data_IF_678172067760
#
_entry.id   IF_678172067760
#
_cell.length_a   1.000
_cell.length_b   1.000
_cell.length_c   1.000
_cell.angle_alpha   90.00
_cell.angle_beta   90.00
_cell.angle_gamma   90.00
#
_symmetry.space_group_name_H-M   'P 1'
#
loop_
_entity.id
_entity.type
_entity.pdbx_description
1 polymer ?
#
# COMPACT_ATOMS: atom_id res chain seq x y z
N UNK A 1 -43.66 -20.49 41.02
CA UNK A 1 -43.06 -20.18 39.91
C UNK A 1 -43.06 -19.19 39.07
N UNK A 2 -41.67 -18.55 39.14
CA UNK A 2 -40.80 -17.30 39.37
C UNK A 2 -41.28 -16.76 37.82
N UNK A 3 -42.08 -15.27 37.93
CA UNK A 3 -42.56 -14.99 37.49
C UNK A 3 -41.57 -14.20 36.08
N UNK A 4 -40.27 -14.28 36.65
CA UNK A 4 -38.87 -13.97 36.22
C UNK A 4 -38.15 -14.64 34.61
N UNK A 5 -38.84 -15.88 35.13
CA UNK A 5 -38.41 -17.34 34.36
C UNK A 5 -38.97 -17.29 33.01
N UNK A 6 -40.37 -17.30 32.92
CA UNK A 6 -41.30 -16.99 32.59
C UNK A 6 -41.38 -16.05 31.23
N UNK A 7 -40.63 -14.65 31.25
CA UNK A 7 -40.43 -13.85 30.35
C UNK A 7 -38.91 -14.01 29.63
N UNK A 8 -38.00 -14.87 29.93
CA UNK A 8 -37.19 -15.43 29.32
C UNK A 8 -36.84 -16.32 28.51
N UNK A 9 -38.32 -17.47 29.10
CA UNK A 9 -38.87 -18.27 27.62
C UNK A 9 -38.93 -17.90 26.57
N UNK A 10 -40.00 -16.74 26.85
CA UNK A 10 -40.64 -15.77 25.82
C UNK A 10 -39.70 -15.35 24.68
N UNK A 11 -38.86 -14.07 25.47
CA UNK A 11 -37.66 -14.05 24.88
C UNK A 11 -36.95 -15.01 23.74
N UNK A 12 -36.73 -15.70 24.37
CA UNK A 12 -36.30 -16.72 23.44
C UNK A 12 -36.53 -17.69 22.38
N UNK A 13 -38.15 -17.64 22.47
CA UNK A 13 -38.32 -18.28 21.61
C UNK A 13 -39.40 -17.25 20.76
N UNK A 14 -38.89 -15.65 20.66
CA UNK A 14 -39.20 -14.56 19.88
C UNK A 14 -38.23 -14.66 18.77
N UNK A 15 -37.03 -14.81 19.34
CA UNK A 15 -35.43 -14.93 18.38
C UNK A 15 -35.61 -16.92 17.78
N UNK A 16 -36.76 -17.32 17.50
CA UNK A 16 -36.63 -18.75 16.89
C UNK A 16 -37.40 -18.66 15.77
N UNK A 17 -37.99 -17.81 15.08
CA UNK A 17 -38.40 -17.51 13.85
C UNK A 17 -38.23 -16.80 12.53
N UNK A 18 -36.87 -16.76 11.89
CA UNK A 18 -37.32 -16.76 10.42
C UNK A 18 -35.72 -17.05 10.09
N UNK A 19 -35.47 -18.45 10.13
CA UNK A 19 -34.62 -19.13 8.80
C UNK A 19 -35.26 -18.54 7.82
N UNK A 20 -34.63 -17.56 7.38
CA UNK A 20 -35.23 -17.27 6.03
C UNK A 20 -33.69 -18.00 5.22
N UNK A 21 -34.13 -19.03 4.41
CA UNK A 21 -33.44 -20.01 3.48
C UNK A 21 -32.97 -19.09 2.88
N UNK A 22 -31.46 -18.55 2.81
CA UNK A 22 -31.05 -17.63 1.86
C UNK A 22 -30.36 -18.53 0.58
N UNK A 23 -31.34 -18.63 0.05
CA UNK A 23 -31.13 -19.26 -1.62
C UNK A 23 -29.53 -19.07 -2.02
N UNK A 24 -28.79 -20.05 -1.75
CA UNK A 24 -27.42 -19.94 -1.99
C UNK A 24 -26.89 -19.50 -3.68
N UNK A 25 -26.84 -18.04 -3.35
CA UNK A 25 -26.58 -18.04 -5.49
C UNK A 25 -25.12 -18.30 -5.45
N UNK A 26 -24.95 -19.44 -6.57
CA UNK A 26 -23.89 -19.46 -7.11
C UNK A 26 -23.26 -18.29 -7.97
N UNK A 27 -22.07 -18.07 -7.39
CA UNK A 27 -20.98 -17.37 -7.79
C UNK A 27 -20.58 -17.56 -9.41
N UNK A 28 -20.97 -16.77 -10.25
CA UNK A 28 -20.88 -17.27 -11.78
C UNK A 28 -19.23 -16.57 -11.84
N UNK A 29 -18.82 -15.74 -11.30
CA UNK A 29 -17.41 -14.78 -11.36
C UNK A 29 -17.10 -14.23 -9.98
N UNK A 30 -15.90 -14.63 -9.68
CA UNK A 30 -15.49 -13.46 -8.27
C UNK A 30 -15.34 -12.83 -8.49
N UNK A 31 -15.43 -11.91 -7.36
CA UNK A 31 -14.99 -10.50 -7.47
C UNK A 31 -13.58 -10.18 -7.88
N UNK A 32 -12.91 -9.40 -8.62
CA UNK A 32 -11.60 -9.25 -8.86
C UNK A 32 -11.22 -7.85 -8.56
N UNK A 33 -9.72 -7.62 -7.88
CA UNK A 33 -9.10 -6.49 -7.33
C UNK A 33 -7.92 -6.08 -8.70
N UNK A 34 -8.32 -4.81 -9.54
CA UNK A 34 -6.91 -4.89 -10.27
C UNK A 34 -6.70 -3.56 -9.48
N UNK A 35 -5.37 -3.12 -9.27
CA UNK A 35 -4.17 -1.98 -9.54
C UNK A 35 -4.68 -1.21 -10.51
N UNK A 36 -4.88 0.34 -9.52
CA UNK A 36 -4.68 1.34 -10.60
C UNK A 36 -3.84 2.55 -10.27
N UNK A 37 -3.01 3.23 -11.61
CA UNK A 37 -1.71 3.88 -10.93
C UNK A 37 -2.60 4.94 -10.65
N UNK A 38 -2.04 5.85 -9.03
CA UNK A 38 -2.50 6.82 -8.75
C UNK A 38 -1.27 8.10 -8.14
N UNK A 39 -1.74 9.16 -7.92
CA UNK A 39 -0.78 9.91 -7.08
C UNK A 39 -0.69 9.83 -5.64
N UNK A 40 -0.13 9.98 -4.95
CA UNK A 40 -0.04 10.51 -3.46
C UNK A 40 0.75 11.10 -2.86
N UNK A 41 0.62 12.10 -1.70
CA UNK A 41 1.41 13.18 -0.75
C UNK A 41 1.69 12.71 0.39
N UNK A 42 3.01 12.96 0.66
CA UNK A 42 3.40 12.20 2.16
C UNK A 42 3.87 13.30 2.81
N UNK A 43 3.33 13.78 4.07
CA UNK A 43 3.91 14.93 4.76
C UNK A 43 4.64 14.24 6.16
N UNK A 44 6.05 14.40 6.96
CA UNK A 44 6.60 13.90 7.21
C UNK A 44 7.54 15.32 8.28
N UNK A 45 7.15 14.73 9.53
CA UNK A 45 8.28 15.37 10.52
C UNK A 45 8.70 14.23 11.62
N UNK A 46 9.96 14.67 12.24
CA UNK A 46 10.70 13.98 12.76
C UNK A 46 11.92 14.04 13.24
N UNK A 47 13.43 13.62 13.51
CA UNK A 47 14.39 13.88 13.71
C UNK A 47 15.43 13.28 12.70
N UNK A 48 16.43 14.56 12.41
CA UNK A 48 17.82 14.22 12.02
C UNK A 48 19.30 13.69 12.90
N UNK A 49 19.58 13.22 12.71
CA UNK A 49 20.75 12.86 13.46
C UNK A 49 22.15 12.67 12.42
N UNK A 50 22.82 13.87 12.41
CA UNK A 50 24.23 13.70 11.55
C UNK A 50 25.08 13.03 12.06
N UNK A 51 25.93 11.85 11.52
CA UNK A 51 26.99 11.19 11.81
C UNK A 51 28.18 12.28 12.05
N UNK A 52 29.05 12.44 13.68
CA UNK A 52 30.13 12.77 13.58
C UNK A 52 30.59 12.47 15.23
N UNK A 53 31.57 12.94 16.09
CA UNK A 53 32.51 12.68 17.19
C UNK A 53 31.53 13.26 18.54
N UNK A 54 30.35 13.23 18.39
CA UNK A 54 29.82 13.21 19.60
C UNK A 54 28.61 12.62 19.99
N UNK A 55 28.27 12.83 21.46
CA UNK A 55 27.33 11.59 21.69
C UNK A 55 26.01 11.81 20.90
N UNK A 56 25.41 10.21 20.75
CA UNK A 56 24.26 10.44 19.68
C UNK A 56 23.25 11.23 19.96
N UNK A 57 23.10 11.40 21.10
CA UNK A 57 21.79 12.98 21.66
C UNK A 57 22.34 14.04 21.27
N UNK A 58 23.29 14.60 21.35
CA UNK A 58 23.72 15.87 21.20
C UNK A 58 23.38 16.66 19.82
N UNK A 59 23.70 15.44 18.88
CA UNK A 59 23.72 15.56 17.20
C UNK A 59 22.63 15.64 16.70
N UNK A 60 21.10 15.22 17.80
CA UNK A 60 19.80 15.18 17.15
C UNK A 60 19.75 16.41 17.14
N UNK A 61 18.45 16.57 15.95
CA UNK A 61 17.92 17.53 15.28
C UNK A 61 16.56 17.31 14.15
N UNK A 62 15.57 18.81 14.69
CA UNK A 62 14.49 18.34 13.93
C UNK A 62 14.69 18.21 12.49
N UNK A 63 13.58 17.62 11.90
CA UNK A 63 13.82 17.05 10.25
C UNK A 63 12.01 17.09 10.33
N UNK A 64 11.70 17.83 8.68
CA UNK A 64 10.53 17.33 7.88
C UNK A 64 10.61 17.24 6.68
N UNK A 65 9.61 16.45 6.04
CA UNK A 65 9.68 16.41 4.42
C UNK A 65 7.97 16.41 4.04
N UNK A 66 8.20 16.92 2.90
CA UNK A 66 7.14 16.89 2.56
C UNK A 66 7.49 16.29 0.20
N UNK A 67 6.57 15.53 0.41
CA UNK A 67 7.12 14.70 -1.51
C UNK A 67 5.30 14.57 -1.82
N UNK A 68 5.74 14.59 -3.04
CA UNK A 68 4.74 13.75 -4.23
C UNK A 68 4.77 13.14 -4.76
N UNK A 69 4.60 11.84 -5.13
CA UNK A 69 4.77 10.83 -6.00
C UNK A 69 3.50 10.05 -6.66
N UNK A 70 4.34 8.80 -7.77
CA UNK A 70 3.14 8.25 -8.34
C UNK A 70 3.55 6.67 -8.06
N UNK A 71 2.12 5.73 -8.24
CA UNK A 71 2.52 4.63 -8.19
C UNK A 71 1.74 4.44 -9.66
N UNK A 72 2.90 3.68 -9.88
CA UNK A 72 2.78 3.29 -11.58
C UNK A 72 2.57 2.24 -12.06
N UNK A 73 3.08 0.82 -10.81
CA UNK A 73 3.05 -0.53 -10.95
C UNK A 73 2.14 -0.86 -9.50
N UNK A 74 2.02 -1.82 -8.96
CA UNK A 74 1.64 -2.38 -7.90
C UNK A 74 2.66 -2.20 -6.95
N UNK A 75 3.49 -2.69 -7.14
CA UNK A 75 5.06 -2.87 -6.18
C UNK A 75 5.87 -1.47 -6.37
N UNK A 76 5.49 -0.78 -7.33
CA UNK A 76 6.41 0.06 -7.75
C UNK A 76 6.19 1.47 -7.93
N UNK A 77 6.74 2.51 -7.13
CA UNK A 77 6.55 4.07 -7.23
C UNK A 77 7.51 4.76 -7.37
N UNK A 78 7.33 5.99 -7.65
CA UNK A 78 9.01 7.11 -7.79
C UNK A 78 8.06 8.47 -7.41
N UNK A 79 8.61 9.19 -6.51
CA UNK A 79 8.53 10.43 -5.57
C UNK A 79 9.44 11.25 -5.62
N UNK A 80 9.10 12.75 -5.92
CA UNK A 80 9.99 13.56 -5.57
C UNK A 80 9.48 14.55 -4.52
N UNK A 81 10.37 15.64 -4.12
CA UNK A 81 10.09 16.40 -2.74
C UNK A 81 11.38 16.95 -2.39
N UNK A 82 11.08 17.70 -0.90
CA UNK A 82 11.91 18.27 -0.26
C UNK A 82 11.85 18.19 1.27
N UNK A 83 12.68 17.98 1.44
CA UNK A 83 13.29 17.55 3.08
C UNK A 83 14.10 18.51 3.89
N UNK A 84 14.30 18.35 5.19
CA UNK A 84 15.47 19.90 5.84
C UNK A 84 14.74 20.20 6.94
N UNK A 85 15.24 21.05 7.61
CA UNK A 85 15.26 21.31 8.57
C UNK A 85 16.84 22.23 9.42
N UNK A 86 17.46 21.61 10.26
CA UNK A 86 18.23 21.60 11.17
C UNK A 86 19.59 20.45 10.73
N UNK A 87 20.54 20.92 11.27
CA UNK A 87 21.49 20.24 11.09
C UNK A 87 22.48 20.29 11.86
N UNK A 88 23.33 19.70 13.08
CA UNK A 88 24.03 19.71 14.42
C UNK A 88 25.74 19.18 13.79
N UNK A 89 26.52 19.78 14.42
CA UNK A 89 27.87 19.37 14.26
C UNK A 89 28.16 19.55 15.52
N UNK A 90 30.21 19.08 16.12
CA UNK A 90 30.44 19.65 17.19
C UNK A 90 31.75 19.44 16.91
N UNK A 91 32.71 20.49 16.99
CA UNK A 91 34.14 20.99 17.45
C UNK A 91 35.06 20.01 18.58
N UNK A 92 35.72 19.45 18.61
CA UNK A 92 36.12 18.43 20.05
C UNK A 92 37.00 18.75 20.56
N UNK A 93 38.04 19.89 20.28
CA UNK A 93 38.85 20.60 21.06
C UNK A 93 38.73 21.59 21.17
N UNK A 94 38.42 23.20 21.92
CA UNK A 94 37.55 22.64 22.81
C UNK A 94 35.90 22.06 22.77
N UNK A 95 35.33 21.42 23.13
CA UNK A 95 34.38 20.61 22.86
C UNK A 95 33.36 21.83 22.07
N UNK A 96 32.69 22.23 21.41
CA UNK A 96 31.51 23.81 20.89
C UNK A 96 30.29 22.96 19.69
N UNK A 97 29.26 23.07 20.75
CA UNK A 97 28.50 22.36 19.63
C UNK A 97 28.13 23.82 18.48
N UNK A 98 27.48 23.68 16.97
CA UNK A 98 27.05 24.64 16.02
C UNK A 98 26.26 23.88 15.41
N UNK A 99 25.28 24.65 14.71
CA UNK A 99 24.14 24.20 13.96
C UNK A 99 24.28 25.00 12.88
N UNK A 100 23.28 24.24 11.82
CA UNK A 100 23.26 24.93 10.50
C UNK A 100 22.00 24.14 10.27
N UNK A 101 21.37 24.92 9.07
CA UNK A 101 19.60 24.41 8.33
C UNK A 101 20.34 24.11 6.76
N UNK A 102 19.39 23.08 6.79
CA UNK A 102 19.58 22.59 4.95
C UNK A 102 18.24 22.39 4.54
N UNK A 103 18.38 22.80 3.28
CA UNK A 103 17.12 22.20 2.47
C UNK A 103 17.56 20.77 1.39
N UNK A 104 16.79 20.00 1.21
CA UNK A 104 17.13 19.00 0.25
C UNK A 104 16.25 18.53 -1.17
N UNK A 105 16.38 18.28 -2.20
CA UNK A 105 15.53 18.28 -2.89
C UNK A 105 15.73 16.66 -3.40
N UNK A 106 14.77 15.97 -3.30
CA UNK A 106 14.87 14.50 -3.27
C UNK A 106 14.04 14.31 -4.59
N UNK A 107 14.77 13.16 -5.13
CA UNK A 107 14.15 11.99 -5.96
C UNK A 107 14.21 10.38 -5.47
N UNK A 108 13.46 9.83 -5.70
CA UNK A 108 13.48 8.17 -4.83
C UNK A 108 12.35 7.84 -5.78
N UNK A 109 13.34 5.92 -6.15
CA UNK A 109 12.51 4.91 -6.81
C UNK A 109 12.30 4.11 -5.25
N UNK A 110 10.44 3.84 -5.12
CA UNK A 110 10.36 3.37 -4.00
C UNK A 110 10.56 1.76 -4.79
N UNK A 111 10.15 0.69 -3.63
CA UNK A 111 9.43 -0.79 -3.80
C UNK A 111 8.78 -1.36 -2.78
N UNK A 112 7.20 -1.60 -2.61
CA UNK A 112 6.71 -1.85 -2.36
C UNK A 112 6.89 -3.33 -1.54
N UNK A 113 7.52 -3.80 -0.93
CA UNK A 113 8.03 -5.16 -0.19
C UNK A 113 6.60 -6.17 0.08
N UNK A 114 6.13 -5.48 0.72
CA UNK A 114 4.58 -6.08 0.79
C UNK A 114 3.83 -6.40 -0.21
N UNK A 115 3.87 -5.69 -1.28
CA UNK A 115 3.52 -6.45 -2.27
C UNK A 115 4.08 -7.26 -3.57
N UNK A 116 5.57 -7.24 -3.61
CA UNK A 116 6.65 -8.00 -4.19
C UNK A 116 6.16 -9.46 -3.57
N UNK A 117 6.55 -9.40 -2.25
CA UNK A 117 5.98 -10.84 -1.75
C UNK A 117 4.84 -11.84 -1.52
N UNK A 118 4.20 -10.71 -0.89
CA UNK A 118 2.50 -11.00 -1.18
C UNK A 118 1.56 -10.81 -1.40
N UNK A 119 1.93 -10.52 -2.73
CA UNK A 119 0.74 -9.76 -3.95
C UNK A 119 0.32 -8.25 -3.85
N UNK A 120 -0.67 -8.00 -4.61
CA UNK A 120 -1.37 -6.91 -4.57
C UNK A 120 -2.48 -7.13 -3.47
N UNK A 121 -2.48 -6.15 -2.47
CA UNK A 121 -3.83 -5.94 -1.48
C UNK A 121 -4.10 -5.35 -1.01
N UNK A 122 -4.80 -3.68 -1.48
CA UNK A 122 -5.57 -2.43 -1.50
C UNK A 122 -5.97 -2.32 -0.25
N UNK A 123 -6.39 -3.53 0.56
CA UNK A 123 -7.14 -3.42 1.66
C UNK A 123 -6.25 -3.79 3.07
N UNK A 124 -4.78 -4.37 2.37
CA UNK A 124 -3.47 -4.64 3.75
C UNK A 124 -3.08 -3.21 4.19
N UNK A 125 -3.44 -3.76 6.17
CA UNK A 125 -3.08 -2.52 7.08
C UNK A 125 -1.98 -2.16 6.92
N UNK A 126 -0.65 -3.13 6.99
CA UNK A 126 0.37 -3.02 6.87
C UNK A 126 1.19 -3.14 5.66
N UNK A 127 2.19 -1.72 5.22
CA UNK A 127 2.87 -2.06 3.97
C UNK A 127 3.99 -2.04 4.27
N UNK A 128 5.23 -2.66 3.83
CA UNK A 128 6.56 -2.15 4.06
C UNK A 128 6.82 -2.10 2.61
N UNK A 129 7.95 -1.03 3.09
CA UNK A 129 8.62 -0.45 1.54
C UNK A 129 10.01 -0.09 1.51
N UNK A 130 11.07 -0.17 0.87
CA UNK A 130 12.27 0.07 0.82
C UNK A 130 12.32 1.40 -0.50
N UNK A 131 13.61 2.01 -0.37
CA UNK A 131 13.56 3.01 -1.56
C UNK A 131 15.39 3.53 -2.03
N UNK A 132 15.40 3.88 -2.91
CA UNK A 132 16.57 4.50 -3.22
C UNK A 132 16.56 5.91 -4.20
N UNK A 133 17.48 6.74 -3.82
CA UNK A 133 17.36 7.93 -4.72
C UNK A 133 18.12 8.68 -4.57
N UNK A 134 18.54 9.89 -4.57
CA UNK A 134 19.19 10.75 -5.13
C UNK A 134 19.15 12.36 -4.49
N UNK A 135 19.36 12.73 -4.03
CA UNK A 135 19.25 14.14 -3.36
C UNK A 135 20.29 15.33 -3.64
N UNK A 136 19.88 16.61 -3.57
CA UNK A 136 20.46 18.21 -4.20
C UNK A 136 20.18 18.52 -2.43
N UNK A 137 21.35 19.14 -1.39
CA UNK A 137 21.20 19.44 -0.94
C UNK A 137 22.03 20.45 -0.62
N UNK A 138 21.20 21.54 -0.06
CA UNK A 138 21.64 23.21 0.37
C UNK A 138 21.81 23.35 1.57
N UNK A 139 23.12 23.50 2.10
CA UNK A 139 23.22 23.85 3.53
C UNK A 139 23.27 26.12 3.61
N UNK A 140 22.90 26.26 4.78
CA UNK A 140 22.72 27.69 4.96
C UNK A 140 22.77 28.12 6.48
N UNK A 141 23.09 29.31 6.67
CA UNK A 141 22.87 29.90 8.37
C UNK A 141 23.87 28.78 9.11
N UNK A 142 25.17 29.14 8.77
CA UNK A 142 26.46 28.24 9.22
C UNK A 142 26.98 28.84 10.59
N UNK A 143 26.47 30.52 10.59
CA UNK A 143 27.58 31.08 11.64
C UNK A 143 28.06 31.13 12.61
N UNK A 144 27.49 29.66 13.33
CA UNK A 144 28.15 29.26 14.81
C UNK A 144 29.57 28.55 14.41
N UNK A 145 29.42 27.89 13.19
CA UNK A 145 30.70 27.25 12.57
C UNK A 145 31.93 27.98 12.30
N UNK A 146 31.86 29.51 11.54
CA UNK A 146 31.86 30.96 11.13
C UNK A 146 32.76 31.11 13.12
N UNK A 147 31.90 31.49 13.60
CA UNK A 147 32.10 31.82 15.16
C UNK A 147 33.26 31.38 15.59
N UNK A 148 33.23 29.63 15.02
CA UNK A 148 34.33 28.91 15.83
C UNK A 148 35.65 28.35 15.30
N UNK A 149 35.60 28.98 13.63
CA UNK A 149 36.93 29.09 13.07
C UNK A 149 37.38 30.63 13.40
N UNK A 150 36.79 31.54 13.42
CA UNK A 150 37.07 33.19 13.84
C UNK A 150 37.67 33.04 15.03
N UNK A 151 37.38 32.32 16.14
CA UNK A 151 38.00 31.93 17.38
C UNK A 151 39.85 31.03 16.67
N UNK A 152 39.96 30.91 16.20
CA UNK A 152 41.52 30.61 16.00
C UNK A 152 41.45 28.30 15.74
N UNK A 153 39.96 28.08 15.77
CA UNK A 153 40.03 26.87 15.19
C UNK A 153 39.38 26.49 13.95
N UNK A 154 40.48 26.22 13.37
CA UNK A 154 40.56 26.21 11.76
C UNK A 154 39.60 25.12 11.38
N UNK A 155 38.53 24.88 10.57
CA UNK A 155 37.41 24.10 10.25
C UNK A 155 37.86 24.21 8.31
N UNK A 156 38.94 23.19 8.11
CA UNK A 156 39.31 22.72 6.87
C UNK A 156 38.24 22.92 5.56
N UNK A 157 36.58 22.64 5.80
CA UNK A 157 35.48 22.54 5.11
C UNK A 157 34.83 23.82 5.57
N UNK A 158 34.76 24.92 6.00
CA UNK A 158 34.06 25.38 6.56
C UNK A 158 33.17 26.15 5.25
N UNK A 159 32.43 26.46 5.22
CA UNK A 159 31.17 27.32 4.15
C UNK A 159 30.76 28.16 4.86
N UNK A 160 30.30 29.65 4.38
CA UNK A 160 29.96 30.77 4.78
C UNK A 160 28.40 31.02 3.88
N UNK A 161 28.26 30.39 2.99
CA UNK A 161 27.23 30.86 2.03
C UNK A 161 26.48 29.37 1.68
N UNK A 162 25.74 29.58 0.88
CA UNK A 162 24.76 28.47 0.61
C UNK A 162 25.65 27.36 -0.69
N UNK A 163 25.68 26.28 0.54
CA UNK A 163 26.38 24.97 -0.59
C UNK A 163 25.87 23.87 -1.15
N UNK A 164 26.02 23.53 -2.06
CA UNK A 164 24.80 22.99 -3.08
C UNK A 164 26.21 21.19 -2.70
N UNK A 165 25.09 20.10 -2.11
CA UNK A 165 25.82 18.66 -2.07
C UNK A 165 24.96 17.61 -2.89
N UNK A 166 25.79 16.67 -3.25
CA UNK A 166 24.64 15.98 -4.14
C UNK A 166 25.20 14.85 -3.10
N UNK A 167 23.98 14.32 -2.58
CA UNK A 167 23.25 12.70 -1.99
C UNK A 167 22.73 12.22 -2.44
N UNK A 168 23.27 10.86 -2.04
CA UNK A 168 22.80 9.56 -1.91
C UNK A 168 21.88 9.25 -0.97
N UNK A 169 20.56 8.69 -1.20
CA UNK A 169 19.49 8.04 -0.65
C UNK A 169 19.23 7.00 -0.49
N UNK A 170 18.70 6.32 0.43
CA UNK A 170 18.52 4.80 0.71
C UNK A 170 17.50 4.70 2.12
N UNK A 171 16.47 3.72 1.90
CA UNK A 171 15.71 3.93 3.14
C UNK A 171 14.45 2.98 3.20
N UNK A 172 14.13 3.07 4.21
CA UNK A 172 12.53 1.75 4.44
C UNK A 172 11.76 2.38 5.29
N UNK A 173 10.69 1.74 5.02
CA UNK A 173 9.36 2.57 5.69
C UNK A 173 8.16 1.70 5.44
N UNK A 174 7.29 2.00 6.45
CA UNK A 174 5.92 1.30 6.26
C UNK A 174 4.80 2.02 6.14
N UNK A 175 3.49 2.22 6.04
CA UNK A 175 2.27 2.73 5.62
C UNK A 175 1.60 1.81 6.35
N UNK A 176 0.86 2.17 7.51
CA UNK A 176 -0.11 1.98 8.36
C UNK A 176 -1.38 2.39 7.36
N UNK A 177 -1.88 1.63 7.03
CA UNK A 177 -3.84 1.84 6.41
C UNK A 177 -4.76 2.63 7.32
N UNK A 178 -5.04 3.42 7.33
CA UNK A 178 -6.47 4.00 8.36
C UNK A 178 -7.58 3.77 7.54
N UNK A 179 -7.32 3.79 5.62
CA UNK A 179 -8.59 4.27 4.82
C UNK A 179 -8.28 4.36 3.44
N UNK A 180 -9.17 4.16 2.36
CA UNK A 180 -8.48 3.72 1.19
C UNK A 180 -7.54 5.28 0.88
N UNK A 181 -7.94 6.34 1.22
CA UNK A 181 -6.80 7.25 0.68
C UNK A 181 -5.64 7.74 1.49
N UNK A 182 -5.85 7.36 2.86
CA UNK A 182 -4.87 7.70 3.80
C UNK A 182 -4.64 6.52 5.02
N UNK A 183 -3.26 6.84 5.28
CA UNK A 183 -2.24 5.90 5.92
C UNK A 183 -1.23 6.61 6.67
N UNK A 184 -1.07 6.60 8.27
CA UNK A 184 0.18 6.64 8.95
C UNK A 184 1.52 6.16 8.01
N UNK A 185 2.67 7.15 7.92
CA UNK A 185 3.50 6.96 7.64
C UNK A 185 4.96 7.32 8.05
N UNK A 186 5.44 5.91 8.33
CA UNK A 186 6.77 5.90 9.31
C UNK A 186 7.94 5.29 8.55
N UNK A 187 8.81 6.47 8.56
CA UNK A 187 10.36 6.29 7.86
C UNK A 187 11.99 6.66 8.28
N UNK A 188 12.15 5.26 8.15
CA UNK A 188 13.70 5.81 8.60
C UNK A 188 14.69 6.21 6.91
N UNK A 189 15.49 6.55 6.98
CA UNK A 189 16.62 7.35 5.86
C UNK A 189 17.52 7.74 5.93
N UNK A 190 18.66 7.06 4.89
CA UNK A 190 20.59 7.55 5.19
C UNK A 190 20.51 8.51 3.81
N UNK A 191 20.97 9.27 4.08
CA UNK A 191 21.34 10.56 3.58
C UNK A 191 22.77 10.26 3.41
N UNK A 192 23.60 9.86 2.05
CA UNK A 192 25.37 9.68 1.92
C UNK A 192 25.53 11.45 1.41
N UNK A 193 26.26 11.98 1.58
CA UNK A 193 26.76 13.17 1.47
C UNK A 193 28.50 13.54 1.44
N UNK A 194 28.80 14.05 0.68
CA UNK A 194 30.32 14.59 1.24
C UNK A 194 30.62 15.07 2.10
N UNK A 195 31.95 14.87 2.64
CA UNK A 195 32.93 15.06 3.41
C UNK A 195 32.62 16.97 3.82
N UNK A 196 32.39 17.67 3.08
CA UNK A 196 31.93 19.13 3.41
C UNK A 196 30.91 19.37 3.68
N UNK A 197 30.13 18.41 4.74
CA UNK A 197 28.13 19.10 4.81
C UNK A 197 28.48 19.54 6.47
N UNK A 198 29.31 19.07 6.85
CA UNK A 198 29.51 19.00 8.29
C UNK A 198 30.65 20.01 8.87
N UNK A 199 31.09 20.83 7.66
CA UNK A 199 32.65 22.15 7.69
C UNK A 199 33.84 21.65 8.06
N UNK A 200 33.73 20.06 8.43
CA UNK A 200 34.83 19.42 8.87
C UNK A 200 35.55 18.54 7.81
N UNK A 201 36.76 18.07 7.95
CA UNK A 201 37.68 17.21 7.09
C UNK A 201 38.23 15.80 7.69
N UNK A 202 36.77 14.78 7.53
CA UNK A 202 37.47 13.74 7.93
C UNK A 202 37.99 12.63 7.02
N UNK A 203 37.81 12.92 5.91
CA UNK A 203 38.57 12.17 4.52
C UNK A 203 37.35 10.74 3.99
N UNK A 204 36.14 10.92 4.90
CA UNK A 204 35.29 10.28 4.51
C UNK A 204 33.65 10.63 4.28
N UNK A 205 32.65 9.96 3.94
CA UNK A 205 31.29 10.69 3.25
C UNK A 205 30.65 10.82 4.47
N UNK A 206 30.39 12.05 5.08
CA UNK A 206 29.13 12.46 6.00
C UNK A 206 28.00 11.94 5.56
N UNK A 207 27.39 11.01 6.66
CA UNK A 207 25.92 10.34 7.14
C UNK A 207 25.37 11.24 7.85
N UNK A 208 23.94 11.42 6.99
CA UNK A 208 22.83 11.99 7.42
C UNK A 208 21.87 10.78 7.93
N UNK A 209 20.97 10.52 9.39
CA UNK A 209 20.12 9.53 9.35
C UNK A 209 18.74 10.27 9.78
N UNK A 210 17.66 9.77 9.14
CA UNK A 210 16.29 10.92 9.48
C UNK A 210 14.96 9.60 9.62
N UNK A 211 14.85 9.65 11.14
CA UNK A 211 13.07 9.05 11.73
C UNK A 211 12.36 10.46 11.23
N UNK A 212 11.39 9.62 10.56
CA UNK A 212 10.26 10.77 10.14
C UNK A 212 8.88 9.67 10.29
N UNK A 213 7.77 10.78 11.02
CA UNK A 213 6.64 10.27 10.95
C UNK A 213 5.44 11.42 10.40
N UNK A 214 4.88 10.27 9.82
CA UNK A 214 3.88 11.58 9.13
C UNK A 214 2.51 10.83 8.16
N UNK A 215 1.99 11.52 7.56
CA UNK A 215 0.52 10.83 6.37
C UNK A 215 1.00 10.72 5.12
N UNK A 216 0.44 9.43 4.64
CA UNK A 216 0.60 9.25 3.49
C UNK A 216 -0.94 9.37 3.09
N UNK A 217 -1.10 10.62 1.84
CA UNK A 217 -2.30 10.91 1.39
C UNK A 217 -2.29 10.71 0.04
N UNK A 218 -3.21 9.54 -0.48
CA UNK A 218 -3.58 9.00 -1.94
C UNK A 218 -4.61 9.92 -2.32
N UNK A 219 -4.66 10.23 -3.68
CA UNK A 219 -5.38 10.89 -4.66
C UNK A 219 -6.01 10.01 -5.59
N UNK A 220 -7.14 9.68 -5.03
CA UNK A 220 -8.47 8.78 -5.89
C UNK A 220 -8.22 7.10 -4.74
N UNK A 221 -8.52 6.26 -5.52
CA UNK A 221 -8.54 4.87 -5.44
C UNK A 221 -7.45 4.40 -5.86
N UNK A 222 -6.77 3.41 -5.44
CA UNK A 222 -5.24 2.71 -5.72
C UNK A 222 -5.78 1.33 -6.79
N UNK A 223 -7.26 1.22 -6.30
CA UNK A 223 -8.22 0.18 -7.09
C UNK A 223 -9.17 -0.10 -7.47
N UNK A 224 -9.78 -0.74 -8.59
CA UNK A 224 -10.96 -1.01 -8.69
C UNK A 224 -11.24 -2.39 -8.25
N UNK A 225 -12.69 -2.64 -7.75
CA UNK A 225 -13.49 -3.81 -7.27
C UNK A 225 -14.56 -4.19 -8.94
N UNK A 226 -14.30 -5.18 -8.93
CA UNK A 226 -15.08 -5.70 -9.61
C UNK A 226 -16.49 -6.69 -9.19
N UNK A 227 -17.67 -5.85 -8.85
CA UNK A 227 -18.68 -6.99 -8.41
C UNK A 227 -18.85 -8.43 -8.53
N UNK A 228 -19.04 -9.33 -7.63
CA UNK A 228 -19.35 -10.48 -8.05
C UNK A 228 -20.57 -10.81 -9.14
N UNK A 229 -20.34 -11.31 -10.16
CA UNK A 229 -21.32 -11.61 -10.75
C UNK A 229 -22.13 -13.15 -10.62
N UNK A 230 -23.26 -13.33 -10.06
CA UNK A 230 -24.41 -14.52 -9.76
C UNK A 230 -24.84 -15.04 -10.90
N UNK A 231 -24.88 -16.54 -11.11
CA UNK A 231 -25.78 -16.78 -11.35
C UNK A 231 -27.56 -16.47 -11.38
N UNK A 232 -28.30 -15.96 -12.45
CA UNK A 232 -29.24 -15.21 -12.52
C UNK A 232 -30.45 -16.57 -12.00
N UNK A 233 -30.84 -16.81 -11.25
CA UNK A 233 -31.97 -18.20 -10.72
C UNK A 233 -32.87 -18.23 -11.82
N UNK A 234 -32.80 -19.83 -12.27
CA UNK A 234 -33.41 -19.96 -12.94
C UNK A 234 -35.06 -19.79 -13.08
N UNK A 235 -36.23 -19.13 -13.82
CA UNK A 235 -37.41 -18.97 -13.60
C UNK A 235 -37.93 -20.36 -12.88
N UNK A 236 -38.27 -20.59 -12.03
CA UNK A 236 -39.15 -21.94 -11.43
C UNK A 236 -40.14 -21.98 -12.34
N UNK A 237 -39.97 -22.73 -13.01
CA UNK A 237 -41.27 -23.61 -13.93
C UNK A 237 -42.18 -24.34 -12.99
N UNK A 238 -42.87 -23.47 -12.85
CA UNK A 238 -44.48 -23.81 -11.71
C UNK A 238 -44.90 -25.15 -12.92
N UNK A 239 -44.49 -26.38 -12.86
CA UNK A 239 -45.26 -27.27 -13.00
C UNK A 239 -47.00 -26.83 -13.38
N UNK A 240 -47.55 -26.79 -14.08
CA UNK A 240 -48.85 -26.89 -14.30
C UNK A 240 -49.51 -28.01 -13.62
N UNK A 241 -50.25 -27.69 -12.50
CA UNK A 241 -51.33 -28.97 -12.16
C UNK A 241 -51.52 -30.16 -13.53
N UNK A 242 -51.12 -31.09 -13.24
CA UNK A 242 -51.75 -31.65 -14.49
C UNK A 242 -52.88 -31.89 -14.38
N UNK A 243 -53.70 -31.68 -15.76
CA UNK A 243 -55.12 -31.85 -15.90
C UNK A 243 -55.30 -33.17 -15.17
N UNK A 244 -56.67 -33.42 -14.37
CA UNK A 244 -57.25 -34.86 -13.94
C UNK A 244 -57.62 -35.71 -15.14
N UNK A 245 -57.26 -37.31 -14.94
CA UNK A 245 -57.76 -38.17 -15.76
C UNK A 245 -59.07 -37.64 -16.48
N UNK A 246 -58.94 -37.38 -17.79
CA UNK A 246 -60.30 -37.57 -18.54
C UNK A 246 -60.21 -39.11 -19.13
N UNK A 247 -61.41 -39.70 -18.50
CA UNK A 247 -62.19 -41.33 -18.86
C UNK A 247 -62.48 -41.06 -20.21
N UNK A 248 -61.53 -41.49 -20.81
CA UNK A 248 -61.82 -42.31 -22.21
C UNK A 248 -62.72 -43.15 -22.60
N UNK A 249 -63.93 -42.06 -23.47
CA UNK A 249 -64.90 -43.03 -24.41
C UNK A 249 -64.13 -43.68 -24.88
N UNK A 250 -64.54 -45.52 -25.13
CA UNK A 250 -63.76 -46.48 -26.64
C UNK A 250 -63.96 -45.79 -28.09
N UNK A 251 -63.06 -45.30 -28.91
CA UNK A 251 -62.95 -45.08 -29.86
C UNK A 251 -62.58 -46.41 -30.75
N UNK A 252 -63.57 -46.04 -31.99
CA UNK A 252 -63.66 -47.17 -33.07
C UNK A 252 -61.97 -47.01 -33.66
N UNK A 253 -61.65 -48.76 -33.91
CA UNK A 253 -60.30 -48.97 -34.55
C UNK A 253 -60.23 -48.30 -35.97
N UNK A 254 -58.74 -47.78 -36.01
CA UNK A 254 -58.77 -47.48 -37.48
C UNK A 254 -57.14 -48.03 -37.87
N UNK A 255 -56.95 -48.37 -39.25
CA UNK A 255 -56.06 -48.94 -39.85
C UNK A 255 -54.45 -48.93 -39.19
N UNK A 256 -53.81 -49.88 -39.60
CA UNK A 256 -52.25 -49.54 -39.66
C UNK A 256 -51.82 -49.12 -40.96
N UNK A 257 -50.77 -48.06 -41.03
CA UNK A 257 -50.29 -47.25 -42.02
C UNK A 257 -48.78 -47.57 -41.97
N UNK A 258 -48.02 -48.46 -42.66
CA UNK A 258 -46.64 -48.59 -42.20
C UNK A 258 -46.00 -47.35 -42.41
N UNK A 259 -45.13 -46.62 -41.86
CA UNK A 259 -44.21 -45.43 -41.78
C UNK A 259 -42.66 -45.75 -41.91
N UNK A 260 -41.86 -46.13 -42.97
CA UNK A 260 -40.27 -46.09 -43.08
C UNK A 260 -39.50 -45.60 -42.05
N UNK A 261 -38.14 -46.12 -41.88
CA UNK A 261 -37.38 -45.38 -40.85
C UNK A 261 -36.78 -44.37 -41.36
N UNK A 262 -36.42 -43.38 -40.70
CA UNK A 262 -36.14 -42.10 -40.99
C UNK A 262 -34.16 -42.38 -40.37
N UNK A 263 -33.64 -41.94 -41.03
CA UNK A 263 -31.68 -41.56 -40.73
C UNK A 263 -31.67 -40.92 -39.55
N UNK A 264 -31.31 -41.55 -38.63
CA UNK A 264 -30.30 -40.31 -37.69
C UNK A 264 -29.10 -39.93 -38.01
N UNK A 265 -28.69 -38.85 -38.42
CA UNK A 265 -27.29 -38.54 -38.24
C UNK A 265 -26.81 -37.81 -36.86
N UNK A 266 -25.78 -38.58 -36.18
CA UNK A 266 -25.20 -38.62 -34.97
C UNK A 266 -23.45 -37.58 -35.14
N UNK A 267 -24.10 -36.53 -34.49
CA UNK A 267 -22.81 -35.44 -34.50
C UNK A 267 -22.12 -36.04 -33.22
N UNK A 268 -20.91 -36.42 -33.92
CA UNK A 268 -20.00 -36.36 -32.58
C UNK A 268 -18.94 -35.02 -31.95
N UNK A 269 -19.57 -34.34 -30.64
CA UNK A 269 -19.07 -33.69 -30.29
C UNK A 269 -17.77 -33.94 -29.72
N UNK A 270 -16.44 -33.67 -30.13
CA UNK A 270 -15.05 -33.69 -29.80
C UNK A 270 -15.47 -32.18 -28.85
N UNK A 271 -14.91 -32.94 -27.66
CA UNK A 271 -14.11 -32.40 -26.33
C UNK A 271 -13.06 -32.25 -26.48
N UNK A 272 -12.40 -31.36 -26.61
CA UNK A 272 -11.06 -30.98 -25.99
C UNK A 272 -10.73 -30.87 -24.57
N UNK A 273 -9.91 -31.64 -24.13
CA UNK A 273 -9.57 -31.84 -22.73
C UNK A 273 -8.63 -31.27 -22.44
N UNK A 274 -8.55 -30.16 -22.00
CA UNK A 274 -7.11 -29.19 -21.53
C UNK A 274 -6.16 -30.08 -20.13
N UNK A 275 -4.93 -30.84 -20.44
CA UNK A 275 -4.00 -30.78 -19.73
C UNK A 275 -3.18 -30.25 -18.71
N UNK A 276 -3.95 -30.07 -17.63
CA UNK A 276 -3.16 -29.18 -15.79
C UNK A 276 -2.14 -29.73 -15.76
N UNK A 277 -0.94 -29.10 -16.19
CA UNK A 277 0.22 -29.24 -15.47
C UNK A 277 0.38 -28.66 -14.01
N UNK A 278 0.49 -29.51 -12.94
CA UNK A 278 0.56 -29.48 -11.88
C UNK A 278 2.28 -29.80 -11.83
N UNK A 279 2.51 -28.49 -11.20
CA UNK A 279 4.02 -28.87 -10.80
C UNK A 279 4.12 -27.78 -9.89
N UNK A 280 4.27 -27.76 -8.08
CA UNK A 280 4.89 -27.72 -7.15
C UNK A 280 5.28 -26.26 -6.64
#
# INVERSE_FOLDING_TARGET
MNRKKLWLTAFVLALGGTVSFAQEQKIKEEGKIEFRPHWFMQVQAGAAHTVGEAKFFDLISPAAAVNIGYQFAPAWSARVGGSGWQAKGRWVTPQQDYQYKYLQGNADIISDLSTLFCGFNPKRVFNGYVFAGIGLNRGFDNDEAVAIDANGYKMDYLWTEGKFLVAGRLGLGCNLRLNDRLAINIEGNANILSDKFNSKKAGNSDWQFNALVGLNIKFGKGYKETKPVYYEPEPVVVEQPKPAPVIEQPQPKKEVVAVQPMKQDIYLHYRKTKLRCLLT
#
